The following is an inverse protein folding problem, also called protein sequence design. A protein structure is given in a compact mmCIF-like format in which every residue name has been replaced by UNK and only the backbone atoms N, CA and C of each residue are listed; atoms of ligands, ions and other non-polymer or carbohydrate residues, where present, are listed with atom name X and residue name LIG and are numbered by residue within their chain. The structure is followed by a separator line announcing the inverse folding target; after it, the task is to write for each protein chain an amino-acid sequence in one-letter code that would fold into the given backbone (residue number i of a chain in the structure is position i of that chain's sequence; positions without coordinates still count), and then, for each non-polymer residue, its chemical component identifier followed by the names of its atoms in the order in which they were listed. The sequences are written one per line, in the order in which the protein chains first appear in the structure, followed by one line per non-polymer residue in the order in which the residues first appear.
data_IF_915609006988
#
_entry.id   IF_915609006988
#
_cell.length_a   1.000
_cell.length_b   1.000
_cell.length_c   1.000
_cell.angle_alpha   90.00
_cell.angle_beta   90.00
_cell.angle_gamma   90.00
#
_symmetry.space_group_name_H-M   'P 1'
#
loop_
_entity.id
_entity.type
_entity.pdbx_description
1 polymer ?
#
# COMPACT_ATOMS: atom_id res chain seq x y z
N UNK A 1 12.35 32.75 -28.16
CA UNK A 1 11.25 31.54 -28.47
C UNK A 1 10.95 31.61 -26.82
N UNK A 2 9.72 31.61 -26.58
CA UNK A 2 9.24 31.49 -25.03
C UNK A 2 9.50 30.28 -24.38
N UNK A 3 8.95 30.31 -23.01
CA UNK A 3 8.34 29.29 -22.04
C UNK A 3 9.31 28.52 -21.49
N UNK A 4 9.16 27.93 -19.84
CA UNK A 4 8.45 28.23 -18.89
C UNK A 4 9.53 27.54 -17.96
N UNK A 5 8.57 28.22 -16.60
CA UNK A 5 8.99 28.64 -14.76
C UNK A 5 9.19 26.59 -14.72
N UNK A 6 10.17 25.99 -13.90
CA UNK A 6 9.93 24.78 -12.89
C UNK A 6 8.85 25.19 -12.02
N UNK A 7 7.56 24.30 -12.02
CA UNK A 7 6.09 24.56 -11.48
C UNK A 7 5.53 23.35 -11.10
N UNK A 8 5.60 22.80 -10.10
CA UNK A 8 4.45 22.10 -9.72
C UNK A 8 4.66 21.13 -8.65
N UNK A 9 5.82 21.25 -7.40
CA UNK A 9 5.53 20.32 -6.01
C UNK A 9 4.47 20.13 -5.88
N UNK A 10 3.57 19.36 -6.15
CA UNK A 10 2.28 19.33 -6.02
C UNK A 10 2.17 18.79 -4.32
N UNK A 11 2.29 19.11 -3.18
CA UNK A 11 1.96 19.09 -2.22
C UNK A 11 0.81 19.78 -1.63
N UNK A 12 -0.43 18.94 -2.03
CA UNK A 12 -2.03 18.70 -1.67
C UNK A 12 -2.10 18.51 -0.01
N UNK A 13 -1.87 19.86 0.40
CA UNK A 13 -2.35 20.05 1.85
C UNK A 13 -3.45 19.20 1.81
N UNK A 14 -4.30 17.97 2.07
CA UNK A 14 -5.07 17.33 2.07
C UNK A 14 -5.79 15.61 2.22
N UNK A 15 -4.07 15.54 3.26
CA UNK A 15 -4.21 13.61 3.83
C UNK A 15 -2.93 13.50 4.61
N UNK A 16 -2.80 14.21 5.82
CA UNK A 16 -1.88 13.75 6.29
C UNK A 16 -1.63 12.28 6.46
N UNK A 17 -3.19 11.58 6.56
CA UNK A 17 -3.63 10.13 7.32
C UNK A 17 -3.23 9.25 5.20
N UNK A 18 -3.46 10.03 3.81
CA UNK A 18 -2.78 9.23 3.19
C UNK A 18 -1.86 9.36 2.08
N UNK A 19 -0.95 10.59 3.01
CA UNK A 19 1.02 10.31 2.68
C UNK A 19 1.50 9.58 3.84
N UNK A 20 1.03 9.10 4.45
CA UNK A 20 1.38 8.46 5.98
C UNK A 20 1.22 6.32 5.11
N UNK A 21 -0.06 6.61 4.81
CA UNK A 21 -0.94 5.13 4.17
C UNK A 21 0.13 4.90 2.76
N UNK A 22 0.42 6.03 1.90
CA UNK A 22 1.09 5.69 0.70
C UNK A 22 3.00 5.33 0.97
N UNK A 23 3.21 5.78 2.24
CA UNK A 23 4.79 5.89 2.55
C UNK A 23 4.59 4.17 3.15
N UNK A 24 3.52 3.87 3.90
CA UNK A 24 3.73 2.32 4.01
C UNK A 24 3.61 1.64 3.33
N UNK A 25 2.59 2.06 1.88
CA UNK A 25 2.28 1.03 0.98
C UNK A 25 4.03 1.07 -0.14
N UNK A 26 4.63 1.91 -0.08
CA UNK A 26 5.62 2.27 -0.59
C UNK A 26 6.68 1.27 -0.25
N UNK A 27 6.87 1.22 0.64
CA UNK A 27 7.78 0.62 1.63
C UNK A 27 7.81 -0.91 2.10
N UNK A 28 6.24 -1.68 2.20
CA UNK A 28 6.13 -2.58 2.01
C UNK A 28 5.96 -3.09 0.35
N UNK A 29 5.87 -2.93 -0.54
CA UNK A 29 6.43 -3.16 -2.00
C UNK A 29 7.46 -2.76 -2.17
N UNK A 30 8.33 -1.95 -1.66
CA UNK A 30 9.81 -2.31 -1.65
C UNK A 30 10.73 -3.41 -1.11
N UNK A 31 9.96 -3.54 0.04
CA UNK A 31 10.17 -4.83 1.04
C UNK A 31 10.03 -6.44 0.58
N UNK A 32 8.45 -6.15 -0.24
CA UNK A 32 8.12 -7.74 -1.11
C UNK A 32 9.07 -8.01 -2.38
N UNK A 33 9.19 -6.83 -3.02
CA UNK A 33 10.17 -7.12 -4.07
C UNK A 33 11.72 -7.65 -4.00
N UNK A 34 12.38 -6.92 -2.89
CA UNK A 34 13.76 -7.15 -2.03
C UNK A 34 13.43 -8.56 -1.64
N UNK A 35 12.36 -9.12 -0.66
CA UNK A 35 12.58 -10.64 0.21
C UNK A 35 11.95 -11.14 -0.13
N UNK A 36 10.78 -10.84 -1.06
CA UNK A 36 9.78 -11.77 -1.81
C UNK A 36 8.84 -12.32 -0.58
N UNK A 37 9.12 -11.40 0.60
CA UNK A 37 8.06 -12.04 1.81
C UNK A 37 7.74 -10.82 2.89
N UNK A 38 6.15 -10.08 2.73
CA UNK A 38 6.01 -8.93 3.50
C UNK A 38 4.53 -10.01 4.15
N UNK A 39 4.43 -9.73 5.00
CA UNK A 39 3.32 -10.19 5.71
C UNK A 39 2.27 -9.18 5.96
N UNK A 40 1.14 -8.70 5.34
CA UNK A 40 0.35 -7.58 5.46
C UNK A 40 0.17 -7.51 6.86
N UNK A 41 -0.21 -8.46 7.64
CA UNK A 41 -0.29 -8.59 9.33
C UNK A 41 0.91 -7.60 9.90
N UNK A 42 2.17 -7.59 9.69
CA UNK A 42 3.25 -7.09 10.41
C UNK A 42 3.14 -5.25 10.27
N UNK A 43 2.57 -5.13 8.97
CA UNK A 43 2.46 -3.95 8.62
C UNK A 43 1.04 -3.20 9.44
N UNK A 44 -0.29 -4.14 9.70
CA UNK A 44 -1.16 -3.50 9.66
C UNK A 44 -0.90 -3.13 11.30
N UNK A 45 -0.12 -4.34 12.61
CA UNK A 45 0.03 -4.25 13.92
C UNK A 45 0.90 -3.02 14.19
N UNK A 46 1.23 -2.18 13.00
CA UNK A 46 2.22 -0.43 13.11
C UNK A 46 1.27 0.49 13.09
N UNK A 47 0.15 0.19 12.60
CA UNK A 47 -0.86 1.17 12.56
C UNK A 47 -2.19 1.02 13.91
N UNK A 48 -2.84 2.22 14.01
CA UNK A 48 -4.08 2.25 15.06
C UNK A 48 -5.30 1.07 14.09
N UNK A 49 -6.24 0.86 14.72
CA UNK A 49 -6.86 -0.16 14.23
C UNK A 49 -8.13 0.64 13.20
N UNK A 50 -8.52 1.95 13.68
CA UNK A 50 -8.97 3.00 12.77
C UNK A 50 -8.70 3.05 11.46
N UNK A 51 -7.24 3.12 11.13
CA UNK A 51 -6.71 2.96 10.03
C UNK A 51 -5.91 1.55 9.40
N UNK A 52 -6.49 0.31 10.00
CA UNK A 52 -5.69 -0.64 9.33
C UNK A 52 -6.60 -1.05 8.14
N UNK A 53 -7.57 -0.58 8.10
CA UNK A 53 -8.71 -1.17 7.39
C UNK A 53 -8.21 -0.40 5.94
N UNK A 54 -7.62 0.99 6.14
CA UNK A 54 -7.73 1.71 4.85
C UNK A 54 -6.11 1.37 4.42
N UNK A 55 -5.35 0.99 5.51
CA UNK A 55 -4.07 0.31 5.05
C UNK A 55 -4.44 -0.94 4.54
N UNK A 56 -4.78 -1.99 4.84
CA UNK A 56 -5.12 -3.29 4.34
C UNK A 56 -5.50 -3.45 2.84
N UNK A 57 -6.16 -2.30 2.67
CA UNK A 57 -6.62 -2.40 1.15
C UNK A 57 -5.40 -1.69 0.33
N UNK A 58 -4.56 -0.98 1.01
CA UNK A 58 -3.77 -0.57 -0.24
C UNK A 58 -2.32 -1.22 0.11
N UNK A 59 -2.33 -2.09 1.03
CA UNK A 59 -1.42 -3.36 0.83
C UNK A 59 -1.27 -4.25 -0.05
N UNK A 60 -3.41 -4.71 0.82
CA UNK A 60 -3.99 -5.79 -0.47
C UNK A 60 -3.30 -5.75 -2.17
N UNK A 61 -3.77 -4.64 -2.74
CA UNK A 61 -3.53 -4.10 -3.58
C UNK A 61 -2.15 -4.14 -4.30
N UNK A 62 -1.07 -3.64 -3.45
CA UNK A 62 0.47 -3.49 -3.51
C UNK A 62 0.55 -5.46 -4.22
N UNK A 63 0.30 -5.73 -3.10
CA UNK A 63 0.70 -7.50 -3.29
C UNK A 63 0.02 -7.81 -4.57
N UNK A 64 -1.04 -8.22 -4.55
CA UNK A 64 -2.20 -8.55 -5.41
C UNK A 64 -1.17 -7.86 -7.23
N UNK A 65 -1.15 -6.71 -7.11
CA UNK A 65 -0.26 -6.20 -8.17
C UNK A 65 1.28 -6.80 -8.27
N UNK A 66 1.89 -6.84 -7.55
CA UNK A 66 2.94 -7.23 -7.90
C UNK A 66 3.22 -9.24 -8.07
N UNK A 67 2.00 -9.98 -7.08
CA UNK A 67 2.49 -11.44 -7.40
C UNK A 67 1.44 -11.43 -8.89
N UNK A 68 0.89 -11.05 -9.45
CA UNK A 68 0.07 -10.32 -10.73
C UNK A 68 1.32 -10.41 -11.68
N UNK A 69 1.93 -9.16 -11.71
CA UNK A 69 3.38 -9.48 -12.61
C UNK A 69 4.28 -10.17 -12.27
N UNK A 70 4.52 -10.86 -11.47
CA UNK A 70 5.21 -12.06 -11.05
C UNK A 70 4.62 -12.86 -11.84
N UNK A 71 3.94 -13.67 -12.23
CA UNK A 71 2.54 -14.41 -12.88
C UNK A 71 2.13 -15.61 -11.79
N UNK A 72 2.33 -15.00 -10.45
CA UNK A 72 1.90 -15.66 -8.85
C UNK A 72 0.43 -15.38 -8.84
N UNK A 73 -0.68 -16.62 -8.96
CA UNK A 73 -1.97 -16.20 -8.34
C UNK A 73 -1.88 -16.13 -7.02
N UNK A 74 -2.85 -15.23 -7.09
CA UNK A 74 -3.05 -14.51 -5.60
C UNK A 74 -4.22 -14.64 -5.37
N UNK A 75 -5.03 -15.70 -4.39
CA UNK A 75 -6.51 -15.16 -3.88
C UNK A 75 -7.12 -14.21 -3.41
N UNK A 76 -7.63 -12.98 -4.07
CA UNK A 76 -8.26 -11.90 -2.55
C UNK A 76 -8.62 -12.89 -1.77
N UNK A 77 -9.73 -13.53 -1.83
CA UNK A 77 -10.86 -14.71 -1.07
C UNK A 77 -9.72 -15.30 0.33
N UNK A 78 -8.40 -15.67 -0.03
CA UNK A 78 -7.64 -16.14 0.99
C UNK A 78 -7.20 -14.78 2.30
N UNK A 79 -7.24 -13.70 1.93
CA UNK A 79 -7.07 -12.36 2.69
C UNK A 79 -8.38 -11.78 3.21
N UNK A 80 -9.84 -12.23 2.79
CA UNK A 80 -10.55 -12.46 3.50
C UNK A 80 -11.46 -13.50 4.29
N UNK A 81 -10.49 -14.70 4.57
CA UNK A 81 -10.53 -15.36 5.20
C UNK A 81 -9.63 -15.29 6.34
N UNK A 82 -8.26 -14.77 6.25
CA UNK A 82 -7.78 -14.12 7.04
C UNK A 82 -7.82 -13.36 7.91
N UNK A 83 -8.58 -12.14 7.41
CA UNK A 83 -8.45 -10.66 7.90
C UNK A 83 -10.18 -10.51 8.11
N UNK A 84 -10.94 -11.38 8.81
CA UNK A 84 -12.57 -11.33 8.51
C UNK A 84 -12.69 -9.83 9.54
N UNK A 85 -12.04 -8.93 10.00
CA UNK A 85 -12.50 -7.94 10.98
C UNK A 85 -11.98 -6.80 9.96
N UNK A 86 -11.35 -6.67 9.38
CA UNK A 86 -10.97 -5.12 8.06
C UNK A 86 -11.75 -4.85 6.93
N UNK A 87 -12.92 -5.71 7.48
CA UNK A 87 -14.02 -5.69 5.80
C UNK A 87 -14.88 -3.96 6.11
#
# INVERSE_FOLDING_TARGET
MAAKLPSAQAHEPGSAGSSVLKQLRSAFESQLITDGGSSIETWLEMVPAAEQAALFAELLDAELSFHQQCGHEVHPEDYVTRFPHLK
#
